data_IF_119872550830
#
_entry.id   IF_119872550830
#
_cell.length_a   1.000
_cell.length_b   1.000
_cell.length_c   1.000
_cell.angle_alpha   90.00
_cell.angle_beta   90.00
_cell.angle_gamma   90.00
#
_symmetry.space_group_name_H-M   'P 1'
#
loop_
_entity.id
_entity.type
_entity.pdbx_description
1 polymer ?
#
# COMPACT_ATOMS: atom_id res chain seq x y z
N UNK A 1 -22.08 -15.56 -0.96
CA UNK A 1 -21.48 -14.85 -1.47
C UNK A 1 -19.99 -14.51 -0.58
N UNK A 2 -19.05 -14.97 -1.42
CA UNK A 2 -17.45 -14.81 -0.59
C UNK A 2 -17.09 -13.50 -0.91
N UNK A 3 -16.80 -12.90 0.22
CA UNK A 3 -16.05 -11.52 0.45
C UNK A 3 -14.95 -11.80 -0.53
N UNK A 4 -14.11 -11.14 -1.99
CA UNK A 4 -13.18 -11.08 -2.46
C UNK A 4 -12.37 -10.22 -1.09
N UNK A 5 -11.45 -10.56 -0.53
CA UNK A 5 -10.52 -10.26 0.40
C UNK A 5 -9.38 -9.49 -0.53
N UNK A 6 -9.42 -7.99 -0.41
CA UNK A 6 -8.32 -7.24 -0.97
C UNK A 6 -7.13 -7.80 -0.66
N UNK A 7 -6.18 -7.16 -1.60
CA UNK A 7 -4.60 -7.57 -1.48
C UNK A 7 -3.86 -7.03 -0.32
N UNK A 8 -3.56 -8.33 0.44
CA UNK A 8 -2.95 -7.54 2.08
C UNK A 8 -1.58 -7.02 1.32
N UNK A 9 -0.96 -5.90 2.15
CA UNK A 9 0.09 -5.27 2.22
C UNK A 9 1.12 -6.02 1.72
N UNK A 10 2.50 -5.79 1.32
CA UNK A 10 3.32 -6.40 0.92
C UNK A 10 4.18 -6.62 2.69
N UNK A 11 5.12 -7.58 3.30
CA UNK A 11 5.19 -7.55 4.42
C UNK A 11 4.80 -6.88 6.06
N UNK A 12 3.01 -7.58 5.70
CA UNK A 12 2.38 -7.17 6.60
C UNK A 12 2.13 -8.78 7.18
N UNK A 13 1.97 -8.98 8.44
CA UNK A 13 0.79 -10.58 8.56
C UNK A 13 -0.93 -10.41 8.73
N UNK A 14 -1.22 -11.99 8.06
CA UNK A 14 -2.34 -12.08 8.71
C UNK A 14 -3.24 -11.50 9.72
N UNK A 15 -2.01 -10.97 11.26
CA UNK A 15 -2.82 -10.70 12.17
C UNK A 15 -2.89 -9.06 12.12
N UNK A 16 -1.90 -8.11 11.61
CA UNK A 16 -2.07 -7.26 11.29
C UNK A 16 -3.29 -6.43 10.36
N UNK A 17 -3.85 -7.25 9.57
CA UNK A 17 -4.99 -7.12 8.70
C UNK A 17 -5.01 -6.09 8.09
N UNK A 18 -3.57 -5.55 7.37
CA UNK A 18 -3.62 -4.47 6.52
C UNK A 18 -3.71 -4.59 4.57
N UNK A 19 -4.28 -3.98 4.75
CA UNK A 19 -4.75 -4.48 2.97
C UNK A 19 -4.60 -3.49 2.33
N UNK A 20 -3.98 -3.57 0.94
CA UNK A 20 -3.47 -2.82 0.16
C UNK A 20 -4.27 -2.77 -1.43
N UNK A 21 -4.25 -1.27 -2.24
CA UNK A 21 -4.26 -0.83 -3.19
C UNK A 21 -3.35 -0.12 -3.93
N UNK A 22 -2.99 -0.59 -4.84
CA UNK A 22 -1.80 0.62 -5.94
C UNK A 22 -2.39 1.25 -7.11
N UNK A 23 -2.62 1.88 -7.59
CA UNK A 23 -2.81 2.57 -8.60
C UNK A 23 -1.73 2.82 -9.89
N UNK A 24 -2.27 3.39 -10.40
CA UNK A 24 -1.38 2.66 -12.00
C UNK A 24 -0.05 4.23 -11.69
N UNK A 25 -0.33 5.34 -11.46
CA UNK A 25 0.43 6.38 -10.94
C UNK A 25 1.48 6.64 -10.12
N UNK A 26 1.40 5.72 -9.27
CA UNK A 26 2.27 6.16 -7.92
C UNK A 26 1.35 5.87 -6.65
N UNK A 27 0.27 6.07 -6.84
CA UNK A 27 -0.64 5.98 -5.74
C UNK A 27 -1.02 4.56 -5.13
N UNK A 28 -0.78 4.68 -3.84
CA UNK A 28 -1.07 3.45 -2.61
C UNK A 28 -1.86 3.98 -1.61
N UNK A 29 -3.14 3.38 -1.07
CA UNK A 29 -4.16 3.15 -0.57
C UNK A 29 -3.48 1.88 0.60
N UNK A 30 -3.64 1.94 1.86
CA UNK A 30 -3.71 1.43 2.93
C UNK A 30 -5.09 1.27 3.86
N UNK A 31 -5.43 -0.10 4.10
CA UNK A 31 -6.49 -0.07 5.06
C UNK A 31 -6.36 -0.85 6.34
N UNK A 32 -6.12 -1.10 7.84
CA UNK A 32 -5.83 -1.80 8.90
C UNK A 32 -6.79 -1.40 9.31
N UNK A 33 -8.55 -2.76 9.49
CA UNK A 33 -9.65 -2.30 10.01
C UNK A 33 -9.25 -2.54 11.81
N UNK A 34 -8.77 -3.70 12.10
CA UNK A 34 -8.02 -4.24 13.35
C UNK A 34 -7.77 -2.69 14.53
N UNK A 35 -7.05 -1.86 13.50
CA UNK A 35 -6.25 -0.63 14.12
C UNK A 35 -7.50 0.68 14.24
N UNK A 36 -8.56 0.44 13.27
CA UNK A 36 -8.86 1.77 13.00
C UNK A 36 -8.43 2.94 12.12
N UNK A 37 -7.15 1.75 11.56
CA UNK A 37 -6.02 3.02 10.25
C UNK A 37 -6.42 2.80 9.19
N UNK A 38 -6.05 4.17 8.53
CA UNK A 38 -6.01 4.00 7.34
C UNK A 38 -4.76 5.49 6.54
N UNK A 39 -3.92 5.23 5.34
CA UNK A 39 -3.25 5.44 5.11
C UNK A 39 -2.94 5.93 3.50
N UNK A 40 -3.16 6.98 3.19
CA UNK A 40 -2.96 7.19 1.33
C UNK A 40 -1.62 7.88 0.96
N UNK A 41 -0.67 6.93 0.16
CA UNK A 41 0.30 8.05 -0.58
C UNK A 41 -0.02 8.27 -1.80
N UNK A 42 0.17 9.78 -1.81
CA UNK A 42 -0.07 10.45 -3.32
C UNK A 42 1.19 10.81 -4.13
N UNK A 43 1.45 9.85 -4.76
CA UNK A 43 3.07 10.14 -5.28
C UNK A 43 2.84 9.95 -6.80
N UNK A 44 3.09 10.84 -7.18
CA UNK A 44 3.54 10.63 -8.72
C UNK A 44 4.61 10.16 -9.61
N UNK A 45 4.45 9.17 -10.41
CA UNK A 45 5.68 8.88 -10.95
C UNK A 45 4.98 9.04 -12.68
N UNK A 46 4.77 10.15 -12.74
CA UNK A 46 5.13 11.05 -13.72
C UNK A 46 6.25 11.03 -14.85
N UNK A 47 7.20 10.74 -15.49
CA UNK A 47 8.19 10.78 -16.37
C UNK A 47 9.33 9.57 -16.40
N UNK A 48 9.43 9.17 -17.69
CA UNK A 48 10.93 8.85 -18.53
C UNK A 48 11.10 6.73 -17.95
N UNK A 49 10.66 6.49 -16.93
CA UNK A 49 11.09 5.34 -16.40
C UNK A 49 9.83 4.14 -16.30
N UNK A 50 9.88 2.76 -16.63
CA UNK A 50 9.08 1.76 -16.40
C UNK A 50 9.97 1.31 -15.14
N UNK A 51 10.85 1.46 -14.77
CA UNK A 51 11.22 1.04 -13.41
C UNK A 51 10.21 1.28 -12.15
N UNK A 52 9.78 0.51 -11.62
CA UNK A 52 8.76 0.28 -10.86
C UNK A 52 9.53 0.23 -9.11
N UNK A 53 11.22 0.03 -8.99
CA UNK A 53 11.70 -0.07 -8.01
C UNK A 53 11.82 0.95 -7.44
N UNK A 54 11.70 2.27 -7.39
CA UNK A 54 11.98 3.20 -6.62
C UNK A 54 11.04 3.42 -6.13
N UNK A 55 9.48 3.54 -7.05
CA UNK A 55 8.45 3.67 -6.29
C UNK A 55 8.11 2.34 -5.49
N UNK A 56 8.55 1.47 -5.67
CA UNK A 56 8.54 0.15 -4.43
C UNK A 56 8.94 0.22 -2.90
N UNK A 57 10.22 1.28 -3.89
CA UNK A 57 11.09 1.79 -1.90
C UNK A 57 10.08 2.90 -1.32
N UNK A 58 9.56 3.96 -1.72
CA UNK A 58 8.67 4.81 -1.18
C UNK A 58 7.36 3.98 -0.64
N UNK A 59 6.93 3.59 -1.41
CA UNK A 59 5.40 2.58 -0.90
C UNK A 59 5.81 2.33 0.33
N UNK A 60 6.91 1.03 0.37
CA UNK A 60 7.83 0.04 1.64
C UNK A 60 7.80 1.34 2.98
N UNK A 61 8.62 2.32 2.31
CA UNK A 61 9.17 3.36 3.29
C UNK A 61 7.78 3.96 4.10
N UNK A 62 6.75 4.27 3.62
CA UNK A 62 5.53 4.90 3.82
C UNK A 62 4.74 3.83 4.36
N UNK A 63 4.28 2.45 4.17
CA UNK A 63 3.53 1.36 4.77
C UNK A 63 4.11 1.86 6.19
N UNK A 64 5.59 1.24 6.56
CA UNK A 64 6.48 1.00 8.00
C UNK A 64 6.30 2.34 8.93
N UNK A 65 6.21 3.47 8.27
CA UNK A 65 5.67 4.89 8.88
C UNK A 65 3.94 4.79 9.08
N UNK A 66 3.29 4.63 8.48
CA UNK A 66 2.37 4.85 8.65
C UNK A 66 1.44 3.74 9.81
N UNK A 67 1.98 2.52 9.36
CA UNK A 67 1.36 1.16 10.67
C UNK A 67 2.69 0.54 11.46
N UNK A 68 3.26 1.95 12.23
CA UNK A 68 4.17 1.63 13.12
C UNK A 68 3.21 1.04 14.62
#
# INVERSE_FOLDING_TARGET
>A
MGRRNPRPAPGTTAEEDVWVHYGFSGTGMWIAPIDGRWAVLLANELYYSRDRKPLNGVRNAFRKLAFT
#
